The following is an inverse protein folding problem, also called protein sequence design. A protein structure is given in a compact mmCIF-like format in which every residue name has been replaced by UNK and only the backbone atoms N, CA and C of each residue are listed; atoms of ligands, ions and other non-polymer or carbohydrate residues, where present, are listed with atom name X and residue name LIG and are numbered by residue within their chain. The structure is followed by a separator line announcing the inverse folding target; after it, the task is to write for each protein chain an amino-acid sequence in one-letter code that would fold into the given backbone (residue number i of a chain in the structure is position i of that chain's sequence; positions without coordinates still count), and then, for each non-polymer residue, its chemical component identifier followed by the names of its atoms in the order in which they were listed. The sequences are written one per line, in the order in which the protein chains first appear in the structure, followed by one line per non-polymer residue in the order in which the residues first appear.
data_IF_608647575975
#
_entry.id   IF_608647575975
#
_cell.length_a   1.000
_cell.length_b   1.000
_cell.length_c   1.000
_cell.angle_alpha   90.00
_cell.angle_beta   90.00
_cell.angle_gamma   90.00
#
_symmetry.space_group_name_H-M   'P 1'
#
loop_
_entity.id
_entity.type
_entity.pdbx_description
1 polymer ?
#
# COMPACT_ATOMS: atom_id res chain seq x y z
N UNK A 1 -46.95 44.66 49.05
CA UNK A 1 -46.72 44.25 49.96
C UNK A 1 -45.64 43.04 50.85
N UNK A 2 -46.18 41.88 50.10
CA UNK A 2 -45.64 40.79 50.61
C UNK A 2 -43.66 40.50 50.32
N UNK A 3 -43.78 40.94 48.81
CA UNK A 3 -42.08 41.18 48.43
C UNK A 3 -41.16 42.38 49.12
N UNK A 4 -41.96 43.14 49.48
CA UNK A 4 -41.26 44.73 50.86
C UNK A 4 -41.10 44.13 51.81
N UNK A 5 -41.63 43.41 52.34
CA UNK A 5 -41.50 42.95 53.87
C UNK A 5 -40.17 41.68 53.52
N UNK A 6 -40.20 41.12 52.81
CA UNK A 6 -39.33 40.26 52.32
C UNK A 6 -37.98 40.88 52.38
N UNK A 7 -37.87 41.63 50.95
CA UNK A 7 -36.80 42.43 51.16
C UNK A 7 -36.11 43.21 52.14
N UNK A 8 -37.08 44.19 53.10
CA UNK A 8 -36.24 44.58 54.16
C UNK A 8 -35.61 43.87 55.31
N UNK A 9 -36.64 42.18 55.34
CA UNK A 9 -36.08 41.41 56.66
C UNK A 9 -35.01 40.99 55.41
N UNK A 10 -34.29 40.61 54.63
CA UNK A 10 -33.01 40.76 53.99
C UNK A 10 -32.10 41.49 54.18
N UNK A 11 -32.84 42.76 53.98
CA UNK A 11 -31.74 44.04 54.00
C UNK A 11 -30.66 44.16 55.45
N UNK A 12 -32.11 44.10 56.69
CA UNK A 12 -31.96 43.57 58.03
C UNK A 12 -30.80 42.71 58.44
N UNK A 13 -31.01 41.84 57.87
CA UNK A 13 -30.01 40.37 57.93
C UNK A 13 -28.75 40.36 57.55
N UNK A 14 -28.27 41.44 56.58
CA UNK A 14 -27.65 41.63 55.77
C UNK A 14 -27.01 42.82 55.61
N UNK A 15 -27.52 43.70 57.05
CA UNK A 15 -26.73 45.10 57.20
C UNK A 15 -27.04 45.86 56.45
N UNK A 16 -27.73 45.56 55.20
CA UNK A 16 -27.67 46.95 53.82
C UNK A 16 -28.58 47.50 54.70
N UNK A 17 -28.42 49.26 55.79
CA UNK A 17 -29.33 50.07 55.67
C UNK A 17 -29.46 50.95 54.47
N UNK A 18 -28.79 50.84 53.44
CA UNK A 18 -29.17 52.01 52.14
C UNK A 18 -30.33 50.96 51.50
N UNK A 19 -30.53 49.69 51.07
CA UNK A 19 -31.25 48.93 51.02
C UNK A 19 -32.47 48.74 51.84
N UNK A 20 -32.44 48.63 52.96
CA UNK A 20 -33.35 48.84 53.97
C UNK A 20 -34.41 50.16 53.71
N UNK A 21 -33.77 51.51 54.03
CA UNK A 21 -34.11 52.46 53.57
C UNK A 21 -35.08 52.78 52.08
N UNK A 22 -34.53 52.34 51.08
CA UNK A 22 -35.04 52.54 50.02
C UNK A 22 -36.44 51.52 49.63
N UNK A 23 -36.35 50.02 50.69
CA UNK A 23 -37.57 49.38 50.69
C UNK A 23 -38.58 50.41 51.48
N UNK A 24 -38.27 50.92 52.08
CA UNK A 24 -39.31 51.66 53.14
C UNK A 24 -39.72 52.62 53.05
N UNK A 25 -39.45 53.63 51.85
CA UNK A 25 -39.35 54.90 50.94
C UNK A 25 -40.16 54.00 50.31
N UNK A 26 -39.95 52.38 49.60
CA UNK A 26 -41.20 52.17 48.36
C UNK A 26 -42.25 52.07 49.11
N UNK A 27 -42.26 51.67 50.39
CA UNK A 27 -43.18 51.16 51.06
C UNK A 27 -44.38 52.28 51.33
N UNK A 28 -43.99 53.02 51.75
CA UNK A 28 -44.35 54.51 52.60
C UNK A 28 -45.01 54.72 50.94
N UNK A 29 -44.26 55.36 49.51
CA UNK A 29 -45.17 55.49 48.45
C UNK A 29 -46.52 54.61 47.92
N UNK A 30 -46.67 53.34 48.55
CA UNK A 30 -47.46 52.82 48.03
C UNK A 30 -48.63 53.28 49.13
N UNK A 31 -48.38 52.78 50.31
CA UNK A 31 -49.73 53.62 51.85
C UNK A 31 -49.95 54.97 51.02
N UNK A 32 -49.21 56.20 50.77
CA UNK A 32 -49.46 57.42 50.36
C UNK A 32 -50.55 56.99 49.11
N UNK A 33 -50.55 56.48 48.13
CA UNK A 33 -50.70 56.05 47.01
C UNK A 33 -52.92 55.80 47.44
N UNK A 34 -52.42 54.69 48.23
CA UNK A 34 -54.09 54.23 49.24
C UNK A 34 -54.45 54.95 49.93
N UNK A 35 -54.35 56.19 49.71
CA UNK A 35 -54.80 57.08 50.67
C UNK A 35 -54.70 56.97 52.43
N UNK A 36 -53.58 55.64 52.71
CA UNK A 36 -53.05 55.64 54.27
C UNK A 36 -52.16 56.70 54.55
N UNK A 37 -52.22 58.21 54.63
CA UNK A 37 -51.08 58.98 54.51
C UNK A 37 -50.80 59.40 55.86
N UNK A 38 -51.22 59.13 57.08
CA UNK A 38 -50.44 58.93 58.26
C UNK A 38 -49.45 57.62 58.44
N UNK A 39 -49.91 56.74 58.05
CA UNK A 39 -49.24 55.10 58.03
C UNK A 39 -48.12 55.70 57.20
N UNK A 40 -48.24 56.34 56.08
CA UNK A 40 -47.20 56.27 55.40
C UNK A 40 -45.83 57.32 55.84
N UNK A 41 -46.82 58.73 56.28
CA UNK A 41 -45.18 59.51 56.65
C UNK A 41 -44.68 59.37 58.24
N UNK A 42 -45.79 58.27 59.18
CA UNK A 42 -44.82 57.14 60.20
C UNK A 42 -43.69 56.59 59.64
N UNK A 43 -43.98 55.95 58.50
CA UNK A 43 -42.79 54.83 57.81
C UNK A 43 -41.77 55.70 57.00
N UNK A 44 -42.32 56.88 56.76
CA UNK A 44 -41.35 57.69 55.74
C UNK A 44 -40.36 58.33 56.61
N UNK A 45 -40.74 58.84 57.53
CA UNK A 45 -39.37 59.46 58.91
C UNK A 45 -38.81 58.31 59.57
N UNK A 46 -39.33 57.03 59.56
CA UNK A 46 -38.26 55.87 60.19
C UNK A 46 -37.03 55.63 58.65
N UNK A 47 -37.85 55.91 57.56
CA UNK A 47 -36.69 55.63 56.52
C UNK A 47 -35.47 56.84 56.20
N UNK A 48 -36.21 57.80 56.33
CA UNK A 48 -35.79 59.40 56.49
C UNK A 48 -34.38 59.22 57.10
N UNK A 49 -34.77 58.75 58.67
CA UNK A 49 -33.35 57.99 59.93
C UNK A 49 -32.68 57.56 59.41
N UNK A 50 -32.41 56.27 58.50
CA UNK A 50 -31.44 55.39 57.82
C UNK A 50 -30.70 55.65 56.64
N UNK A 51 -31.71 57.06 56.51
CA UNK A 51 -30.68 57.99 55.33
C UNK A 51 -29.67 58.89 55.38
N UNK A 52 -30.11 59.46 56.70
CA UNK A 52 -29.51 60.57 57.45
C UNK A 52 -27.36 59.66 58.30
N UNK A 53 -28.69 58.11 58.67
CA UNK A 53 -27.24 57.21 59.30
C UNK A 53 -26.22 56.65 58.08
N UNK A 54 -26.75 56.49 56.84
CA UNK A 54 -26.08 56.66 55.34
C UNK A 54 -25.03 57.21 54.85
N UNK A 55 -25.77 59.14 55.88
CA UNK A 55 -25.37 60.24 54.91
C UNK A 55 -25.99 60.60 53.68
N UNK A 56 -26.21 59.85 52.78
CA UNK A 56 -26.55 60.00 51.57
C UNK A 56 -27.76 61.45 50.97
N UNK A 57 -27.20 62.33 50.86
CA UNK A 57 -27.99 63.24 50.72
C UNK A 57 -28.86 63.52 49.71
N UNK A 58 -28.82 62.39 48.34
CA UNK A 58 -29.58 62.76 47.29
C UNK A 58 -30.91 61.29 47.95
N UNK A 59 -30.48 60.46 48.76
CA UNK A 59 -31.99 59.95 49.25
C UNK A 59 -32.53 60.62 50.84
N UNK A 60 -31.88 61.68 51.58
CA UNK A 60 -31.99 62.34 52.36
C UNK A 60 -33.15 63.35 51.99
N UNK A 61 -32.45 64.37 50.78
CA UNK A 61 -33.55 64.82 50.00
C UNK A 61 -34.68 64.73 49.78
N UNK A 62 -34.65 63.81 49.31
CA UNK A 62 -35.96 62.86 48.37
C UNK A 62 -36.81 63.12 49.35
N UNK A 63 -36.20 61.85 50.16
CA UNK A 63 -37.26 61.66 51.64
C UNK A 63 -37.97 62.55 52.36
N UNK A 64 -37.21 63.42 52.72
CA UNK A 64 -38.20 65.18 52.90
C UNK A 64 -39.02 65.28 51.82
N UNK A 65 -38.75 65.07 50.61
CA UNK A 65 -39.83 65.88 49.32
C UNK A 65 -41.06 64.67 49.85
N UNK A 66 -40.55 63.45 50.08
CA UNK A 66 -42.03 62.38 50.10
C UNK A 66 -42.48 62.82 51.46
N UNK A 67 -41.55 62.75 52.56
CA UNK A 67 -42.44 63.13 53.86
C UNK A 67 -43.39 64.35 53.52
N UNK A 68 -42.98 65.76 52.94
CA UNK A 68 -44.01 66.82 52.78
C UNK A 68 -45.06 66.53 51.88
N UNK A 69 -45.04 65.76 50.97
CA UNK A 69 -45.74 65.19 49.90
C UNK A 69 -47.50 64.72 50.65
N UNK A 70 -46.99 63.53 51.86
CA UNK A 70 -47.70 62.94 53.00
C UNK A 70 -48.25 64.45 53.59
N UNK A 71 -47.77 65.18 54.06
CA UNK A 71 -48.35 66.20 55.17
C UNK A 71 -48.77 67.15 54.00
N UNK A 72 -48.48 67.74 52.85
CA UNK A 72 -49.66 68.26 52.33
C UNK A 72 -51.19 67.39 52.00
N UNK A 73 -51.03 66.15 51.79
CA UNK A 73 -52.06 65.21 51.76
C UNK A 73 -53.21 65.26 53.15
N UNK A 74 -52.11 65.63 54.20
CA UNK A 74 -53.25 65.65 55.51
C UNK A 74 -53.35 67.01 55.32
N UNK A 75 -53.39 67.97 55.03
CA UNK A 75 -53.22 68.99 55.04
C UNK A 75 -52.73 70.09 56.29
N UNK A 76 -51.74 69.17 56.38
CA UNK A 76 -50.84 70.08 57.23
C UNK A 76 -49.45 70.70 56.57
N UNK A 77 -50.45 71.75 56.14
CA UNK A 77 -49.17 72.58 55.26
C UNK A 77 -48.37 73.57 55.69
N UNK A 78 -48.23 73.97 56.74
CA UNK A 78 -46.97 74.96 57.45
C UNK A 78 -45.94 73.90 57.46
N UNK A 79 -46.29 72.39 57.99
CA UNK A 79 -45.25 71.37 58.45
C UNK A 79 -44.73 71.44 57.23
N UNK A 80 -45.94 70.58 56.08
CA UNK A 80 -44.69 70.85 54.79
C UNK A 80 -44.14 71.64 54.20
N UNK A 81 -44.33 72.96 54.43
CA UNK A 81 -43.14 74.01 53.86
C UNK A 81 -42.00 73.80 55.15
N UNK A 82 -41.79 73.80 56.34
CA UNK A 82 -40.64 73.37 57.07
C UNK A 82 -39.86 72.24 56.64
N UNK A 83 -40.65 71.07 56.35
CA UNK A 83 -40.05 69.99 55.40
C UNK A 83 -39.39 69.95 54.28
N UNK A 84 -39.83 70.88 53.76
CA UNK A 84 -39.53 71.37 51.83
C UNK A 84 -38.40 72.38 52.03
N UNK A 85 -38.57 73.17 53.20
CA UNK A 85 -37.21 73.76 53.67
C UNK A 85 -36.13 73.30 53.94
N UNK A 86 -36.06 72.35 54.44
CA UNK A 86 -34.98 71.35 55.22
C UNK A 86 -34.66 70.42 54.03
N UNK A 87 -35.50 70.22 53.21
CA UNK A 87 -34.95 69.39 52.22
C UNK A 87 -34.18 70.17 50.90
N UNK A 88 -34.24 71.87 50.74
CA UNK A 88 -33.94 72.63 49.97
C UNK A 88 -32.65 72.78 50.05
N UNK A 89 -32.14 72.77 51.64
CA UNK A 89 -30.80 73.29 51.81
C UNK A 89 -29.98 71.66 51.39
N UNK A 90 -30.39 70.81 51.72
CA UNK A 90 -29.59 69.67 51.28
C UNK A 90 -29.39 69.30 49.80
N UNK A 91 -30.94 69.53 48.68
CA UNK A 91 -30.44 69.86 47.53
C UNK A 91 -30.00 70.46 46.85
N UNK A 92 -29.62 71.61 47.58
CA UNK A 92 -28.63 73.28 47.07
C UNK A 92 -27.46 72.63 47.62
N UNK A 93 -26.74 72.25 48.61
CA UNK A 93 -25.53 71.62 48.73
C UNK A 93 -25.19 70.53 48.10
N UNK A 94 -26.02 70.09 47.90
CA UNK A 94 -25.67 68.33 46.66
C UNK A 94 -25.94 68.85 45.35
N UNK A 95 -26.41 69.91 44.71
CA UNK A 95 -26.49 70.32 43.46
C UNK A 95 -28.06 69.56 42.53
N UNK A 96 -29.14 68.88 43.43
CA UNK A 96 -29.95 67.87 42.74
C UNK A 96 -30.90 68.80 42.41
N UNK A 97 -30.49 69.39 41.02
CA UNK A 97 -31.54 70.45 40.79
C UNK A 97 -33.04 69.80 40.40
N UNK A 98 -33.04 68.75 39.41
CA UNK A 98 -34.33 67.73 39.51
C UNK A 98 -35.22 67.54 40.87
N UNK A 99 -34.49 67.25 42.60
CA UNK A 99 -34.95 67.60 43.40
C UNK A 99 -35.26 69.02 44.04
N UNK A 100 -34.69 69.89 43.31
CA UNK A 100 -35.19 71.31 43.58
C UNK A 100 -36.07 71.60 43.04
N UNK A 101 -36.34 71.22 41.67
CA UNK A 101 -37.94 71.60 41.12
C UNK A 101 -38.99 70.52 41.80
N UNK A 102 -38.94 69.21 42.48
CA UNK A 102 -39.98 69.28 42.90
C UNK A 102 -40.31 69.86 44.57
N UNK A 103 -39.23 70.33 45.43
CA UNK A 103 -39.57 71.20 46.23
C UNK A 103 -40.20 72.41 45.95
N UNK A 104 -39.67 73.15 44.87
CA UNK A 104 -40.19 74.38 44.16
C UNK A 104 -41.28 74.46 44.31
N UNK A 105 -41.92 73.35 43.40
CA UNK A 105 -43.53 72.85 42.98
C UNK A 105 -44.25 72.72 43.87
N UNK A 106 -43.38 72.03 45.10
CA UNK A 106 -44.55 71.68 46.31
C UNK A 106 -44.89 72.77 47.44
N UNK A 107 -43.63 73.03 47.57
CA UNK A 107 -43.46 75.09 48.24
C UNK A 107 -44.80 75.50 48.14
N UNK A 108 -44.67 75.83 46.41
CA UNK A 108 -45.55 76.86 45.70
C UNK A 108 -46.90 76.21 45.87
N UNK A 109 -47.11 75.40 46.06
CA UNK A 109 -48.40 74.85 45.75
C UNK A 109 -49.31 74.83 47.68
N UNK A 110 -47.94 74.57 48.39
CA UNK A 110 -48.13 74.46 49.87
C UNK A 110 -48.46 75.85 50.23
N UNK A 111 -47.90 77.21 49.94
CA UNK A 111 -48.39 78.31 49.83
C UNK A 111 -49.50 79.16 49.16
N UNK A 112 -49.98 78.29 48.16
CA UNK A 112 -51.61 78.37 47.38
C UNK A 112 -52.33 78.51 48.41
N UNK A 113 -52.19 77.40 48.95
CA UNK A 113 -53.32 76.10 50.38
C UNK A 113 -53.58 76.98 51.03
N UNK A 114 -52.30 77.89 51.71
CA UNK A 114 -52.39 78.83 53.09
C UNK A 114 -53.22 79.89 52.22
N UNK A 115 -53.66 80.32 50.96
CA UNK A 115 -53.46 81.67 50.68
C UNK A 115 -52.58 82.74 50.62
N UNK A 116 -51.34 82.44 51.00
CA UNK A 116 -50.23 83.62 50.60
C UNK A 116 -49.74 83.73 48.89
N UNK A 117 -50.38 84.26 48.61
CA UNK A 117 -50.06 84.26 46.87
C UNK A 117 -48.96 84.87 47.01
N UNK A 118 -48.26 85.38 47.52
CA UNK A 118 -46.90 86.14 47.63
C UNK A 118 -45.83 85.30 47.37
N UNK A 119 -45.95 84.71 48.43
CA UNK A 119 -44.30 83.15 48.55
C UNK A 119 -44.80 82.52 47.26
N UNK A 120 -46.15 81.38 46.96
CA UNK A 120 -46.55 80.75 46.04
C UNK A 120 -46.16 81.30 44.72
N UNK A 121 -45.96 82.31 44.23
CA UNK A 121 -45.32 83.40 43.06
C UNK A 121 -43.64 83.00 42.81
N UNK A 122 -43.37 83.47 44.45
CA UNK A 122 -41.95 83.56 44.34
C UNK A 122 -41.50 82.52 43.93
N UNK A 123 -42.08 81.06 44.41
CA UNK A 123 -41.40 79.39 44.54
C UNK A 123 -41.80 79.01 43.00
N UNK A 124 -42.93 79.59 42.00
CA UNK A 124 -43.19 79.37 40.99
C UNK A 124 -42.14 80.14 39.91
N UNK A 125 -41.52 81.01 40.31
CA UNK A 125 -40.98 81.99 39.76
C UNK A 125 -39.31 80.98 39.50
N UNK A 126 -38.61 80.71 40.79
CA UNK A 126 -37.87 79.66 41.00
C UNK A 126 -37.91 79.01 40.04
N UNK A 127 -38.99 77.83 40.36
CA UNK A 127 -38.94 76.60 39.52
C UNK A 127 -38.96 76.61 38.38
N UNK A 128 -39.31 77.96 37.64
CA UNK A 128 -39.33 78.11 36.11
C UNK A 128 -37.73 78.37 35.35
N UNK A 129 -36.50 79.29 36.28
CA UNK A 129 -35.31 78.69 36.11
C UNK A 129 -34.73 77.57 36.19
N UNK A 130 -34.85 76.63 37.87
CA UNK A 130 -34.64 75.36 37.80
C UNK A 130 -34.81 74.51 36.44
N UNK A 131 -35.99 74.93 36.22
CA UNK A 131 -36.36 73.73 34.80
C UNK A 131 -35.80 74.11 33.28
N UNK A 132 -35.45 75.29 33.26
CA UNK A 132 -35.02 75.87 31.63
C UNK A 132 -33.62 75.05 31.78
N UNK A 133 -33.16 75.06 32.81
CA UNK A 133 -31.46 74.61 33.18
C UNK A 133 -31.36 73.17 32.70
N UNK A 134 -32.36 72.21 33.59
CA UNK A 134 -32.32 70.61 33.52
C UNK A 134 -32.75 70.12 32.02
N UNK A 135 -33.90 70.86 31.49
CA UNK A 135 -34.34 70.68 30.12
C UNK A 135 -32.92 70.30 29.03
N UNK A 136 -32.44 71.21 29.45
CA UNK A 136 -31.00 71.42 28.06
C UNK A 136 -30.07 70.39 28.13
N UNK A 137 -29.98 69.94 29.35
CA UNK A 137 -29.00 68.90 29.76
C UNK A 137 -28.96 67.42 29.17
N UNK A 138 -30.55 67.49 29.50
CA UNK A 138 -30.83 65.47 29.29
C UNK A 138 -31.29 65.56 27.30
N UNK A 139 -31.62 66.84 26.70
CA UNK A 139 -31.32 66.86 24.90
C UNK A 139 -29.86 66.10 24.56
N UNK A 140 -28.80 66.79 25.65
CA UNK A 140 -27.71 66.43 24.63
C UNK A 140 -26.88 65.37 25.24
N UNK A 141 -27.92 64.52 26.24
CA UNK A 141 -27.51 63.30 26.40
C UNK A 141 -27.76 61.98 25.68
N UNK A 142 -29.10 62.63 25.54
CA UNK A 142 -29.81 61.89 24.47
C UNK A 142 -29.23 61.47 23.23
N UNK A 143 -28.73 62.63 22.19
CA UNK A 143 -27.90 62.48 21.75
C UNK A 143 -26.69 61.83 21.39
N UNK A 144 -25.87 61.93 22.33
CA UNK A 144 -24.49 61.31 22.85
C UNK A 144 -24.71 60.07 22.92
N UNK A 145 -26.07 59.32 23.06
CA UNK A 145 -26.35 57.87 23.46
C UNK A 145 -26.80 56.96 22.29
N UNK A 146 -27.43 58.22 21.44
CA UNK A 146 -28.14 57.72 20.19
C UNK A 146 -26.96 57.36 19.31
N UNK A 147 -25.91 58.68 19.13
CA UNK A 147 -24.50 58.04 18.15
C UNK A 147 -23.66 57.62 18.82
N UNK A 148 -23.68 57.22 20.16
CA UNK A 148 -22.73 56.14 20.42
C UNK A 148 -23.22 54.80 19.84
N UNK A 149 -24.42 54.43 20.15
CA UNK A 149 -25.42 53.19 19.63
C UNK A 149 -25.39 53.47 17.76
N UNK A 150 -25.35 54.39 17.44
CA UNK A 150 -24.65 54.15 15.42
C UNK A 150 -23.48 53.70 15.55
N UNK A 151 -22.34 54.32 16.01
CA UNK A 151 -21.21 54.02 15.81
C UNK A 151 -20.79 52.64 16.33
N UNK A 152 -21.19 52.34 17.25
CA UNK A 152 -21.18 51.22 18.23
C UNK A 152 -21.84 49.84 16.89
N UNK A 153 -22.77 50.08 16.12
CA UNK A 153 -23.72 49.33 15.10
C UNK A 153 -23.14 49.40 13.87
N UNK A 154 -22.32 50.56 13.92
CA UNK A 154 -20.93 50.65 12.48
C UNK A 154 -20.15 49.52 12.56
N UNK A 155 -19.25 50.12 13.76
CA UNK A 155 -18.39 48.73 13.92
C UNK A 155 -18.53 47.13 14.13
N UNK A 156 -19.58 47.00 14.56
CA UNK A 156 -19.61 45.32 14.43
C UNK A 156 -20.13 44.82 12.99
N UNK A 157 -21.12 45.86 12.25
CA UNK A 157 -21.14 45.70 10.66
C UNK A 157 -19.83 45.68 10.26
N UNK A 158 -19.38 46.44 10.20
CA UNK A 158 -17.77 46.47 9.98
C UNK A 158 -16.42 45.00 10.04
N UNK A 159 -16.80 44.32 11.38
CA UNK A 159 -15.96 43.49 12.04
C UNK A 159 -16.81 42.35 11.13
N UNK A 160 -17.76 42.26 10.94
CA UNK A 160 -18.43 40.94 10.64
C UNK A 160 -18.68 40.63 9.07
N UNK A 161 -18.21 41.91 8.36
CA UNK A 161 -18.17 41.78 6.73
C UNK A 161 -16.42 41.41 6.26
N UNK A 162 -15.22 42.09 7.84
CA UNK A 162 -14.23 41.54 7.71
C UNK A 162 -13.78 40.26 8.41
N UNK A 163 -14.92 39.44 8.67
CA UNK A 163 -14.74 38.23 9.26
C UNK A 163 -14.97 37.26 8.30
N UNK A 164 -16.19 37.67 7.21
CA UNK A 164 -17.09 36.85 6.35
C UNK A 164 -15.98 37.21 5.40
N UNK A 165 -15.31 38.04 4.98
CA UNK A 165 -13.47 38.44 3.89
C UNK A 165 -12.62 37.54 3.92
N UNK A 166 -12.53 37.22 5.58
CA UNK A 166 -11.06 36.46 6.05
C UNK A 166 -11.90 34.70 5.74
N UNK A 167 -12.81 34.11 6.26
CA UNK A 167 -13.57 33.15 5.90
C UNK A 167 -13.85 32.32 4.42
N UNK A 168 -13.54 33.45 3.52
CA UNK A 168 -14.03 33.58 2.34
C UNK A 168 -13.11 32.89 1.54
N UNK A 169 -11.67 33.99 2.06
CA UNK A 169 -10.51 33.56 1.29
C UNK A 169 -10.23 32.47 1.94
N UNK A 170 -10.02 31.61 3.17
CA UNK A 170 -9.70 30.89 3.88
C UNK A 170 -9.71 29.67 2.80
N UNK A 171 -11.65 29.73 3.03
CA UNK A 171 -12.39 28.63 1.81
C UNK A 171 -11.64 28.72 0.32
N UNK A 172 -11.66 29.64 -0.28
CA UNK A 172 -10.73 29.66 -1.20
C UNK A 172 -9.87 29.03 -1.42
N UNK A 173 -8.47 29.38 -0.40
CA UNK A 173 -7.01 29.12 -0.33
C UNK A 173 -7.34 27.33 0.00
N UNK A 174 -8.38 26.85 0.77
CA UNK A 174 -8.40 25.61 0.98
C UNK A 174 -8.52 25.06 -0.19
N UNK A 175 -9.65 25.42 -0.80
CA UNK A 175 -9.97 24.67 -2.15
C UNK A 175 -8.96 24.20 -2.79
N UNK A 176 -8.22 25.52 -3.41
CA UNK A 176 -7.17 25.40 -3.72
C UNK A 176 -6.01 24.39 -3.29
N UNK A 177 -5.76 24.34 -2.11
CA UNK A 177 -5.10 23.14 -1.99
C UNK A 177 -5.42 21.43 -2.01
N UNK A 178 -6.76 21.31 -2.05
CA UNK A 178 -7.54 20.34 -2.10
C UNK A 178 -7.12 20.17 -3.35
N UNK A 179 -7.74 20.95 -4.47
CA UNK A 179 -7.37 20.63 -6.24
C UNK A 179 -6.00 20.10 -6.12
N UNK A 180 -5.11 21.14 -5.74
CA UNK A 180 -3.39 20.50 -6.00
C UNK A 180 -2.98 19.70 -5.35
N UNK A 181 -3.69 19.04 -4.95
CA UNK A 181 -2.92 17.62 -3.99
C UNK A 181 -3.78 16.64 -5.04
N UNK A 182 -5.18 17.00 -5.32
CA UNK A 182 -5.76 16.05 -6.27
C UNK A 182 -4.99 15.56 -7.32
N UNK A 183 -4.84 16.65 -7.85
CA UNK A 183 -3.93 16.50 -9.03
C UNK A 183 -2.88 16.05 -9.02
N UNK A 184 -2.11 16.56 -8.32
CA UNK A 184 -0.93 16.08 -7.92
C UNK A 184 -0.69 13.98 -7.90
N UNK A 185 -1.86 14.16 -6.94
CA UNK A 185 -2.00 12.20 -6.94
C UNK A 185 -2.61 11.38 -7.88
N UNK A 186 -3.72 12.23 -8.71
CA UNK A 186 -3.68 11.60 -9.86
C UNK A 186 -2.66 11.48 -10.88
N UNK A 187 -1.64 12.31 -10.76
CA UNK A 187 -0.57 12.00 -11.95
C UNK A 187 0.29 11.57 -11.50
N UNK A 188 0.67 11.05 -10.07
CA UNK A 188 1.79 10.29 -9.43
C UNK A 188 1.01 8.84 -9.64
N UNK A 189 -0.27 8.61 -9.71
CA UNK A 189 -1.23 7.36 -9.89
C UNK A 189 -1.40 6.87 -11.51
N UNK A 190 -1.31 7.53 -12.02
CA UNK A 190 -1.29 7.48 -13.69
C UNK A 190 0.17 7.78 -14.40
N UNK A 191 1.28 8.63 -13.42
CA UNK A 191 3.02 7.72 -13.60
C UNK A 191 3.32 6.16 -13.24
N UNK A 192 2.80 5.73 -11.99
CA UNK A 192 2.94 4.56 -11.42
C UNK A 192 2.33 3.34 -12.31
N UNK A 193 0.79 3.73 -13.12
CA UNK A 193 0.66 2.25 -13.60
C UNK A 193 0.96 2.16 -15.28
N UNK A 194 1.17 3.89 -15.88
CA UNK A 194 2.45 3.84 -16.91
C UNK A 194 3.80 2.42 -16.72
N UNK A 195 4.00 2.71 -15.72
CA UNK A 195 5.49 1.99 -15.24
C UNK A 195 5.33 0.55 -15.43
N UNK A 196 4.44 0.37 -14.66
CA UNK A 196 3.85 -0.69 -14.49
C UNK A 196 3.48 -1.91 -15.59
N UNK A 197 2.83 -1.08 -16.57
CA UNK A 197 2.65 -1.53 -18.12
C UNK A 197 3.60 -1.61 -18.83
N UNK A 198 4.33 -0.75 -18.84
CA UNK A 198 6.01 -1.12 -19.18
C UNK A 198 6.59 -1.65 -18.58
N UNK A 199 7.16 -1.63 -17.68
CA UNK A 199 7.66 -3.22 -17.07
C UNK A 199 7.16 -4.59 -17.61
N UNK A 200 5.53 -4.34 -17.45
CA UNK A 200 4.75 -5.95 -17.55
C UNK A 200 5.21 -6.44 -19.49
N UNK A 201 5.10 -5.44 -20.41
CA UNK A 201 5.04 -5.57 -21.80
C UNK A 201 7.09 -6.24 -21.81
N UNK A 202 8.18 -5.23 -21.24
CA UNK A 202 9.21 -5.72 -21.43
C UNK A 202 9.44 -7.19 -20.72
N UNK A 203 8.84 -7.30 -19.37
CA UNK A 203 8.81 -8.39 -19.22
C UNK A 203 8.57 -9.73 -19.66
N UNK A 204 6.92 -9.61 -20.58
CA UNK A 204 6.59 -10.33 -21.31
C UNK A 204 7.61 -10.71 -22.99
N UNK A 205 8.05 -9.52 -23.13
CA UNK A 205 9.27 -9.67 -24.56
C UNK A 205 10.31 -10.53 -24.02
N UNK A 206 11.10 -9.90 -22.82
CA UNK A 206 12.00 -10.86 -22.53
C UNK A 206 11.99 -12.50 -21.84
N UNK A 207 10.58 -12.80 -22.03
CA UNK A 207 10.01 -14.28 -21.32
C UNK A 207 10.06 -14.61 -23.32
N UNK A 208 9.43 -14.07 -23.94
CA UNK A 208 9.26 -15.04 -25.49
C UNK A 208 10.93 -15.18 -25.77
N UNK A 209 11.41 -13.91 -26.15
CA UNK A 209 12.98 -14.16 -26.14
C UNK A 209 13.76 -15.22 -25.84
N UNK A 210 13.40 -15.32 -24.21
CA UNK A 210 14.65 -16.47 -23.67
C UNK A 210 13.83 -17.66 -24.09
N UNK A 211 12.67 -17.84 -24.31
CA UNK A 211 11.78 -18.89 -25.02
C UNK A 211 12.02 -19.56 -26.09
N UNK A 212 12.10 -18.19 -27.48
CA UNK A 212 13.18 -18.64 -28.62
C UNK A 212 14.64 -18.85 -28.83
N UNK A 213 14.97 -18.23 -28.00
CA UNK A 213 16.91 -18.59 -27.28
C UNK A 213 16.85 -19.92 -27.06
N UNK A 214 16.25 -20.40 -26.12
CA UNK A 214 16.08 -22.09 -25.33
C UNK A 214 15.79 -23.25 -26.42
N UNK A 215 14.79 -23.37 -27.33
CA UNK A 215 14.38 -23.41 -28.47
C UNK A 215 14.94 -23.56 -29.32
N UNK A 216 15.72 -22.69 -30.28
CA UNK A 216 17.16 -22.70 -31.02
C UNK A 216 18.00 -23.32 -30.39
N UNK A 217 18.67 -23.29 -29.23
CA UNK A 217 19.67 -23.76 -28.20
C UNK A 217 19.37 -25.36 -28.40
N UNK A 218 18.30 -25.85 -28.23
CA UNK A 218 17.76 -27.45 -28.22
C UNK A 218 17.48 -27.97 -29.24
N UNK A 219 17.30 -27.18 -30.21
CA UNK A 219 17.30 -27.47 -31.97
C UNK A 219 18.63 -27.88 -32.27
N UNK A 220 19.40 -26.59 -32.11
CA UNK A 220 21.32 -26.79 -32.36
C UNK A 220 21.99 -27.77 -31.57
N UNK A 221 21.75 -27.90 -30.30
CA UNK A 221 21.77 -29.14 -29.87
C UNK A 221 21.38 -30.93 -30.29
N UNK A 222 20.38 -31.03 -30.64
CA UNK A 222 19.87 -32.21 -30.95
C UNK A 222 20.38 -32.55 -32.88
N UNK A 223 20.56 -31.14 -33.50
CA UNK A 223 21.33 -31.50 -34.40
C UNK A 223 22.78 -32.12 -34.41
N UNK A 224 23.60 -31.23 -33.46
CA UNK A 224 24.75 -31.73 -32.93
C UNK A 224 24.91 -33.08 -32.60
N UNK A 225 23.99 -33.32 -31.63
CA UNK A 225 23.68 -34.87 -31.28
C UNK A 225 24.06 -35.72 -32.57
N UNK A 226 22.75 -35.69 -33.48
CA UNK A 226 22.62 -36.85 -34.10
C UNK A 226 23.78 -35.92 -35.46
N UNK A 227 24.50 -35.30 -35.53
CA UNK A 227 25.73 -35.48 -36.07
C UNK A 227 26.90 -36.08 -35.58
N UNK A 228 26.98 -36.27 -34.03
CA UNK A 228 28.26 -36.97 -33.39
C UNK A 228 27.59 -38.27 -33.70
N UNK A 229 26.42 -39.03 -34.14
CA UNK A 229 26.19 -40.36 -34.09
C UNK A 229 26.47 -40.79 -35.11
N UNK A 230 26.78 -40.00 -36.27
CA UNK A 230 27.29 -39.95 -37.97
C UNK A 230 28.57 -40.49 -37.44
N UNK A 231 29.81 -41.30 -37.10
CA UNK A 231 31.23 -41.62 -37.41
C UNK A 231 31.51 -40.69 -38.44
N UNK A 232 32.77 -39.50 -38.53
CA UNK A 232 32.98 -38.67 -39.65
C UNK A 232 34.33 -39.95 -40.85
N UNK A 233 34.99 -40.45 -39.96
CA UNK A 233 35.90 -41.00 -39.79
C UNK A 233 34.97 -42.38 -40.50
N UNK A 234 34.12 -43.01 -40.39
CA UNK A 234 33.67 -44.14 -40.77
C UNK A 234 33.07 -43.84 -42.13
N UNK A 235 32.24 -42.70 -42.00
CA UNK A 235 31.61 -41.85 -43.61
C UNK A 235 32.61 -41.63 -44.44
N UNK A 236 33.99 -41.36 -44.12
CA UNK A 236 35.11 -41.11 -45.00
C UNK A 236 35.85 -42.41 -45.48
N UNK A 237 36.48 -43.45 -44.31
CA UNK A 237 36.55 -44.20 -44.82
C UNK A 237 35.30 -45.32 -45.70
N UNK A 238 34.10 -45.35 -45.73
CA UNK A 238 32.70 -45.64 -46.58
C UNK A 238 33.08 -45.42 -48.22
N UNK A 239 33.23 -43.67 -48.20
CA UNK A 239 33.43 -43.25 -49.46
C UNK A 239 35.04 -43.47 -50.24
N UNK A 240 36.25 -43.92 -49.25
CA UNK A 240 37.01 -44.10 -50.19
C UNK A 240 37.06 -45.49 -50.53
N UNK A 241 36.32 -46.87 -49.88
CA UNK A 241 36.62 -47.77 -49.94
C UNK A 241 35.47 -47.97 -51.64
N UNK A 242 34.75 -47.45 -51.37
CA UNK A 242 33.77 -46.98 -52.43
C UNK A 242 34.44 -46.57 -53.97
N UNK A 243 35.56 -45.77 -53.83
CA UNK A 243 36.31 -44.97 -54.84
C UNK A 243 37.26 -45.93 -55.26
N UNK A 244 37.71 -46.72 -54.24
CA UNK A 244 38.87 -48.23 -54.33
C UNK A 244 38.00 -49.31 -55.51
N UNK A 245 36.49 -49.65 -54.98
CA UNK A 245 36.20 -50.78 -55.68
C UNK A 245 36.04 -49.75 -57.28
N UNK A 246 36.21 -49.14 -57.41
CA UNK A 246 35.32 -48.04 -58.43
C UNK A 246 36.62 -48.00 -59.42
N UNK A 247 37.68 -48.13 -58.90
CA UNK A 247 39.47 -47.85 -59.22
C UNK A 247 39.68 -49.34 -60.06
N UNK A 248 39.50 -50.18 -58.65
CA UNK A 248 39.51 -51.64 -59.45
C UNK A 248 38.91 -52.58 -60.06
N UNK A 249 38.18 -51.20 -60.80
CA UNK A 249 36.87 -52.16 -61.89
C UNK A 249 35.72 -53.39 -61.35
N UNK A 250 35.69 -53.15 -59.87
CA UNK A 250 34.66 -53.81 -59.23
C UNK A 250 33.17 -53.22 -58.92
N UNK A 251 32.87 -53.20 -60.46
CA UNK A 251 31.51 -52.11 -60.53
C UNK A 251 30.03 -52.76 -59.48
N UNK A 252 30.20 -53.82 -59.30
CA UNK A 252 29.02 -54.67 -58.72
C UNK A 252 29.28 -54.47 -56.96
N UNK A 253 30.41 -54.84 -56.62
CA UNK A 253 30.94 -54.86 -55.17
C UNK A 253 31.22 -53.22 -54.90
N UNK A 254 30.82 -51.89 -55.62
CA UNK A 254 30.90 -50.59 -54.98
C UNK A 254 28.91 -50.50 -55.19
N UNK A 255 28.35 -51.01 -56.01
CA UNK A 255 27.40 -50.88 -56.19
C UNK A 255 26.57 -51.71 -54.79
N UNK A 256 26.73 -53.08 -54.42
CA UNK A 256 26.21 -53.37 -53.51
C UNK A 256 26.73 -52.76 -51.94
N UNK A 257 27.65 -52.06 -51.82
CA UNK A 257 28.95 -51.70 -50.87
C UNK A 257 28.09 -50.16 -50.47
N UNK A 258 28.00 -49.53 -51.54
CA UNK A 258 26.52 -48.20 -51.92
C UNK A 258 25.30 -48.66 -51.10
N UNK A 259 25.02 -49.47 -51.38
CA UNK A 259 23.52 -50.05 -51.12
C UNK A 259 23.50 -50.59 -49.60
N UNK A 260 24.22 -50.82 -49.04
CA UNK A 260 24.03 -51.52 -47.62
C UNK A 260 24.95 -50.15 -46.85
N UNK A 261 25.63 -49.17 -47.32
CA UNK A 261 26.20 -48.30 -46.38
C UNK A 261 24.92 -46.90 -46.20
N UNK A 262 23.94 -47.21 -47.62
CA UNK A 262 22.83 -46.30 -47.72
C UNK A 262 21.44 -46.95 -46.80
N UNK A 263 21.31 -48.11 -46.88
CA UNK A 263 20.63 -48.69 -45.58
C UNK A 263 21.29 -48.90 -44.29
N UNK A 264 22.36 -48.90 -43.79
CA UNK A 264 22.57 -48.53 -42.57
C UNK A 264 22.70 -47.03 -41.76
N UNK A 265 23.06 -45.78 -43.07
CA UNK A 265 23.11 -44.58 -42.52
C UNK A 265 21.54 -44.16 -42.43
N UNK A 266 20.38 -44.97 -42.99
CA UNK A 266 19.24 -44.80 -43.01
C UNK A 266 18.39 -45.97 -40.83
N UNK A 267 19.12 -46.75 -41.16
CA UNK A 267 18.77 -47.29 -39.66
C UNK A 267 19.45 -46.14 -38.65
N UNK A 268 20.65 -45.88 -38.48
CA UNK A 268 21.82 -44.99 -37.78
C UNK A 268 20.75 -43.59 -37.29
N UNK A 269 20.36 -43.21 -38.17
CA UNK A 269 19.59 -41.60 -37.89
C UNK A 269 18.17 -42.06 -37.47
N UNK A 270 17.70 -43.33 -38.50
CA UNK A 270 16.44 -43.90 -37.68
C UNK A 270 16.11 -44.27 -36.00
N UNK A 271 17.03 -44.77 -35.46
CA UNK A 271 16.70 -45.60 -34.32
C UNK A 271 18.03 -44.32 -33.52
N UNK A 272 18.41 -43.13 -34.02
CA UNK A 272 19.07 -42.34 -32.95
C UNK A 272 17.90 -41.72 -32.32
N UNK A 273 17.26 -41.43 -33.18
CA UNK A 273 15.66 -40.66 -32.68
C UNK A 273 15.06 -40.70 -31.30
N UNK A 274 15.15 -42.46 -31.23
CA UNK A 274 14.11 -43.03 -30.09
C UNK A 274 14.97 -43.16 -28.92
N UNK A 275 14.09 -42.94 -27.86
CA UNK A 275 14.77 -43.53 -26.58
C UNK A 275 15.44 -44.78 -26.73
N UNK A 276 14.59 -45.93 -26.99
CA UNK A 276 15.00 -47.14 -27.23
C UNK A 276 14.21 -47.63 -28.56
N UNK A 277 15.16 -49.01 -29.10
CA UNK A 277 14.72 -49.65 -30.50
C UNK A 277 14.26 -51.44 -30.15
N UNK A 278 13.63 -51.63 -31.09
CA UNK A 278 13.57 -53.32 -30.68
C UNK A 278 15.52 -54.00 -31.12
N UNK A 279 15.69 -54.57 -30.45
CA UNK A 279 16.83 -55.33 -30.23
C UNK A 279 16.98 -56.09 -31.90
N UNK A 280 16.29 -56.33 -32.54
CA UNK A 280 16.25 -57.01 -33.98
C UNK A 280 16.48 -55.91 -34.73
N UNK A 281 15.76 -54.26 -34.92
CA UNK A 281 16.83 -53.21 -35.32
C UNK A 281 18.04 -52.76 -35.34
N UNK A 282 18.40 -52.66 -33.94
CA UNK A 282 19.67 -52.54 -33.43
C UNK A 282 20.65 -54.09 -34.05
N UNK A 283 20.39 -54.90 -34.20
CA UNK A 283 21.48 -56.28 -34.77
C UNK A 283 21.30 -55.83 -36.25
N UNK A 284 20.29 -55.32 -36.87
CA UNK A 284 19.86 -54.96 -38.21
C UNK A 284 21.31 -53.90 -38.72
N UNK A 285 21.51 -53.03 -37.86
CA UNK A 285 22.28 -51.78 -38.25
C UNK A 285 23.64 -52.72 -37.86
N UNK A 286 23.81 -53.16 -36.20
CA UNK A 286 25.20 -53.86 -36.45
C UNK A 286 25.79 -54.94 -36.91
N UNK A 287 25.31 -55.89 -37.54
CA UNK A 287 25.23 -56.77 -38.92
C UNK A 287 25.94 -56.13 -39.76
N UNK A 288 24.83 -54.86 -40.21
CA UNK A 288 25.41 -54.03 -41.57
C UNK A 288 26.62 -53.14 -41.71
N UNK A 289 26.74 -52.75 -40.08
CA UNK A 289 28.16 -52.21 -40.03
C UNK A 289 29.38 -53.40 -40.13
N UNK A 290 29.06 -54.45 -39.49
CA UNK A 290 30.20 -55.49 -39.60
C UNK A 290 30.38 -55.79 -41.21
N UNK A 291 29.50 -56.50 -42.07
CA UNK A 291 29.58 -56.25 -42.99
C UNK A 291 30.50 -55.54 -43.95
N UNK A 292 30.15 -54.17 -43.60
CA UNK A 292 31.10 -53.15 -44.67
C UNK A 292 32.43 -52.87 -44.14
N UNK A 293 32.60 -53.02 -42.91
CA UNK A 293 33.85 -53.06 -42.04
C UNK A 293 34.41 -54.29 -42.85
N UNK A 294 34.13 -55.33 -43.02
CA UNK A 294 34.27 -56.63 -43.21
C UNK A 294 35.16 -57.10 -44.45
N UNK A 295 34.08 -56.04 -45.50
CA UNK A 295 34.31 -55.74 -46.72
C UNK A 295 35.48 -54.88 -47.13
N UNK A 296 35.47 -53.89 -46.15
CA UNK A 296 36.79 -52.61 -46.37
C UNK A 296 37.92 -53.28 -45.87
N UNK A 297 37.79 -53.93 -44.91
CA UNK A 297 39.41 -54.81 -44.45
C UNK A 297 39.65 -56.26 -45.40
N UNK A 298 39.25 -56.41 -46.85
CA UNK A 298 39.17 -57.21 -47.23
C UNK A 298 38.89 -58.81 -46.96
N UNK A 299 38.40 -58.77 -46.14
CA UNK A 299 37.61 -60.30 -45.12
C UNK A 299 38.71 -60.54 -44.35
N UNK A 300 39.50 -59.27 -43.78
CA UNK A 300 40.46 -59.72 -42.49
C UNK A 300 39.75 -60.34 -40.89
N UNK A 301 38.40 -60.50 -41.18
CA UNK A 301 37.98 -61.24 -39.86
C UNK A 301 36.56 -61.63 -40.32
N UNK A 302 36.09 -63.09 -39.24
CA UNK A 302 34.62 -63.65 -39.32
C UNK A 302 33.84 -62.77 -38.35
N UNK A 303 32.92 -62.70 -38.36
CA UNK A 303 31.86 -62.30 -37.07
C UNK A 303 30.49 -63.66 -37.40
N UNK A 304 29.78 -63.16 -36.02
CA UNK A 304 29.14 -64.52 -35.55
C UNK A 304 28.14 -63.65 -34.75
N UNK A 305 27.14 -63.95 -35.26
CA UNK A 305 25.90 -63.04 -34.14
C UNK A 305 24.79 -64.23 -33.78
N UNK A 306 25.00 -64.40 -32.14
CA UNK A 306 24.18 -65.69 -31.80
C UNK A 306 22.97 -65.11 -30.42
N UNK A 307 21.87 -65.56 -31.16
CA UNK A 307 20.73 -65.41 -29.97
C UNK A 307 20.23 -66.72 -29.62
N UNK A 308 19.94 -66.68 -28.14
CA UNK A 308 19.71 -67.94 -27.00
C UNK A 308 18.71 -67.79 -27.46
N UNK A 309 18.20 -69.52 -27.67
CA UNK A 309 16.40 -69.68 -27.90
C UNK A 309 15.70 -69.14 -26.90
N UNK A 310 14.55 -68.95 -27.44
CA UNK A 310 13.77 -68.02 -26.94
C UNK A 310 13.60 -66.52 -26.22
N UNK A 311 14.77 -66.14 -26.50
CA UNK A 311 14.69 -64.62 -27.17
C UNK A 311 14.03 -64.06 -28.47
N UNK A 312 12.94 -63.20 -28.22
CA UNK A 312 12.40 -62.70 -29.29
C UNK A 312 12.84 -61.20 -29.88
N UNK A 313 14.01 -61.01 -31.04
CA UNK A 313 14.59 -59.87 -30.85
C UNK A 313 13.67 -58.31 -31.24
N UNK A 314 12.29 -58.96 -31.73
CA UNK A 314 11.13 -57.63 -31.56
C UNK A 314 10.72 -57.61 -30.77
N UNK A 315 10.58 -58.59 -29.71
CA UNK A 315 10.01 -58.04 -27.96
C UNK A 315 10.62 -57.12 -27.32
N UNK A 316 11.89 -56.92 -27.32
CA UNK A 316 12.95 -56.47 -26.55
C UNK A 316 13.61 -55.26 -26.94
N UNK A 317 13.38 -53.97 -26.08
CA UNK A 317 13.72 -53.00 -26.35
C UNK A 317 15.13 -52.74 -25.76
N UNK A 318 15.74 -51.78 -27.14
CA UNK A 318 17.62 -51.42 -26.15
C UNK A 318 17.72 -50.20 -26.37
N UNK A 319 18.49 -49.60 -26.12
CA UNK A 319 18.77 -48.34 -26.10
C UNK A 319 19.58 -48.63 -28.03
N UNK A 320 19.76 -47.31 -28.53
CA UNK A 320 20.30 -47.75 -29.64
C UNK A 320 21.81 -47.60 -30.40
N UNK A 321 22.36 -48.59 -30.86
CA UNK A 321 23.48 -48.49 -30.99
C UNK A 321 24.71 -48.68 -29.80
N UNK A 322 24.17 -49.99 -28.81
CA UNK A 322 24.63 -49.83 -27.41
C UNK A 322 25.98 -50.66 -27.71
N UNK A 323 26.00 -51.68 -28.37
CA UNK A 323 27.02 -52.35 -28.59
C UNK A 323 27.76 -52.25 -29.72
N UNK A 324 27.34 -50.76 -30.53
CA UNK A 324 28.57 -50.48 -31.94
C UNK A 324 29.87 -50.09 -31.34
N UNK A 325 30.03 -49.44 -29.68
CA UNK A 325 31.43 -49.07 -29.56
C UNK A 325 32.22 -49.82 -29.26
N UNK A 326 31.41 -51.22 -28.47
CA UNK A 326 32.38 -52.07 -28.06
C UNK A 326 32.72 -52.90 -29.80
N UNK A 327 32.09 -53.38 -30.51
CA UNK A 327 31.98 -54.06 -31.83
C UNK A 327 33.63 -53.03 -32.22
N UNK A 328 33.62 -51.67 -32.66
CA UNK A 328 34.01 -50.92 -33.33
C UNK A 328 35.62 -50.89 -32.31
N UNK A 329 35.79 -51.03 -31.09
CA UNK A 329 36.87 -51.51 -30.99
C UNK A 329 37.22 -52.98 -31.02
N UNK A 330 36.65 -54.05 -30.73
CA UNK A 330 37.02 -55.29 -31.85
C UNK A 330 37.67 -55.60 -32.43
N UNK A 331 37.09 -54.50 -33.48
CA UNK A 331 37.63 -54.67 -35.32
C UNK A 331 38.40 -53.68 -34.97
N UNK A 332 38.86 -52.36 -34.64
CA UNK A 332 40.10 -51.38 -34.62
C UNK A 332 41.13 -52.14 -34.02
N UNK A 333 40.89 -52.07 -32.82
CA UNK A 333 42.19 -52.35 -31.69
C UNK A 333 42.86 -54.42 -31.46
N UNK A 334 41.37 -54.95 -31.89
CA UNK A 334 41.27 -56.29 -31.71
C UNK A 334 42.23 -57.22 -32.75
N UNK A 335 40.77 -57.27 -34.60
CA UNK A 335 41.55 -58.18 -35.21
C UNK A 335 42.03 -57.26 -36.23
N UNK A 336 42.05 -55.69 -36.42
CA UNK A 336 42.86 -54.82 -37.21
C UNK A 336 44.16 -55.33 -37.78
N UNK A 337 44.59 -55.44 -36.41
CA UNK A 337 46.39 -55.65 -36.47
C UNK A 337 46.87 -56.94 -36.23
N UNK A 338 46.10 -57.37 -36.59
CA UNK A 338 46.80 -59.34 -36.06
C UNK A 338 46.89 -60.10 -37.49
N UNK A 339 48.21 -60.81 -37.55
CA UNK A 339 48.34 -61.30 -38.45
C UNK A 339 47.54 -62.96 -38.80
N UNK A 340 46.79 -62.82 -39.61
CA UNK A 340 45.51 -64.03 -40.14
C UNK A 340 44.42 -62.89 -40.24
N UNK A 341 43.72 -64.26 -39.85
CA UNK A 341 42.11 -64.23 -39.72
C UNK A 341 41.75 -63.95 -38.63
N UNK A 342 41.10 -62.68 -37.82
CA UNK A 342 40.28 -62.76 -36.66
C UNK A 342 38.73 -63.33 -36.74
N UNK A 343 38.42 -63.15 -35.85
CA UNK A 343 36.96 -63.97 -35.60
C UNK A 343 36.50 -62.75 -34.28
N UNK A 344 35.19 -62.13 -34.62
CA UNK A 344 34.35 -61.80 -33.83
C UNK A 344 33.45 -62.18 -33.50
N UNK A 345 32.79 -62.31 -31.99
CA UNK A 345 31.84 -63.33 -32.23
C UNK A 345 30.67 -62.37 -30.60
N UNK A 346 29.26 -62.25 -30.78
CA UNK A 346 28.25 -61.47 -30.44
C UNK A 346 27.29 -62.63 -29.76
N UNK A 347 27.31 -63.09 -28.34
CA UNK A 347 26.31 -63.69 -27.41
C UNK A 347 25.32 -62.92 -27.21
N UNK A 348 24.23 -62.99 -27.38
CA UNK A 348 22.76 -62.39 -26.83
C UNK A 348 22.04 -63.23 -25.82
N UNK A 349 21.72 -63.28 -24.22
CA UNK A 349 21.06 -64.28 -23.76
C UNK A 349 20.06 -63.13 -22.88
N UNK A 350 18.95 -64.26 -22.19
CA UNK A 350 18.41 -63.74 -21.90
C UNK A 350 18.69 -64.24 -19.82
N UNK A 351 19.03 -63.19 -18.99
CA UNK A 351 19.38 -63.92 -17.76
C UNK A 351 18.11 -63.26 -16.44
N UNK A 352 17.32 -64.03 -16.67
CA UNK A 352 16.18 -63.60 -15.74
C UNK A 352 15.27 -62.29 -16.66
N UNK A 353 15.42 -60.63 -15.71
CA UNK A 353 15.31 -59.53 -16.21
C UNK A 353 16.48 -58.78 -16.98
N UNK A 354 17.15 -59.61 -16.97
CA UNK A 354 18.30 -59.30 -17.56
C UNK A 354 18.56 -59.69 -19.33
N UNK A 355 19.02 -58.59 -19.97
CA UNK A 355 19.54 -58.93 -21.56
C UNK A 355 21.29 -58.58 -21.36
N UNK A 356 21.89 -59.64 -21.67
CA UNK A 356 23.25 -60.21 -21.37
C UNK A 356 23.72 -60.35 -22.54
N UNK A 357 24.47 -59.49 -23.32
CA UNK A 357 25.24 -58.87 -24.60
C UNK A 357 26.72 -59.23 -24.49
N UNK A 358 27.70 -60.70 -24.63
CA UNK A 358 28.69 -60.60 -24.75
C UNK A 358 29.39 -60.60 -25.93
N UNK A 359 30.48 -59.80 -26.24
CA UNK A 359 31.19 -59.26 -27.70
C UNK A 359 32.49 -60.13 -27.28
N UNK A 360 33.02 -61.18 -27.89
CA UNK A 360 34.06 -61.56 -27.83
C UNK A 360 35.27 -61.44 -29.05
N UNK A 361 36.08 -60.89 -28.96
CA UNK A 361 37.16 -61.06 -30.36
C UNK A 361 37.97 -62.33 -29.78
N UNK A 362 39.09 -62.52 -31.17
CA UNK A 362 40.07 -62.96 -31.02
C UNK A 362 41.53 -62.72 -30.89
N UNK A 363 41.62 -61.63 -30.56
CA UNK A 363 42.69 -60.10 -31.20
C UNK A 363 43.96 -60.10 -30.00
N UNK A 364 44.47 -59.06 -30.31
CA UNK A 364 45.78 -59.25 -29.67
C UNK A 364 45.86 -58.59 -28.31
N UNK A 365 44.44 -58.82 -27.86
CA UNK A 365 43.91 -58.33 -26.46
C UNK A 365 44.36 -57.25 -25.89
N UNK A 366 44.01 -56.46 -24.98
CA UNK A 366 44.50 -55.21 -24.13
C UNK A 366 45.87 -55.16 -23.43
N UNK A 367 47.30 -55.52 -24.27
CA UNK A 367 48.07 -55.84 -23.97
C UNK A 367 48.60 -54.58 -22.14
N UNK A 368 49.30 -54.83 -21.58
CA UNK A 368 49.98 -54.22 -20.63
C UNK A 368 50.26 -52.94 -20.75
N UNK A 369 49.96 -51.78 -19.97
CA UNK A 369 49.93 -50.45 -20.49
C UNK A 369 51.06 -50.37 -21.17
N UNK A 370 51.46 -49.53 -22.32
CA UNK A 370 52.57 -49.55 -23.38
C UNK A 370 53.17 -48.38 -22.68
N UNK A 371 54.89 -48.47 -22.05
CA UNK A 371 55.49 -47.26 -21.65
C UNK A 371 55.50 -46.65 -22.79
N UNK A 372 55.00 -46.14 -23.93
CA UNK A 372 55.28 -45.55 -25.09
C UNK A 372 54.36 -44.29 -24.52
N UNK A 373 55.23 -43.31 -24.58
CA UNK A 373 54.86 -41.86 -24.13
C UNK A 373 53.52 -41.23 -25.31
N UNK A 374 53.37 -41.77 -25.73
CA UNK A 374 52.04 -41.69 -26.80
C UNK A 374 51.03 -41.17 -24.92
N UNK A 375 50.04 -40.01 -25.04
CA UNK A 375 49.44 -40.16 -23.92
C UNK A 375 48.07 -41.38 -23.82
N UNK A 376 47.83 -41.93 -23.05
CA UNK A 376 46.56 -42.93 -23.03
C UNK A 376 45.84 -41.82 -22.91
N UNK A 377 45.09 -41.73 -24.19
CA UNK A 377 43.74 -41.23 -24.54
C UNK A 377 42.48 -41.59 -23.80
N UNK A 378 42.26 -41.15 -22.94
CA UNK A 378 41.44 -41.51 -21.75
C UNK A 378 39.90 -42.05 -22.58
N UNK A 379 39.74 -43.00 -22.08
CA UNK A 379 39.13 -43.96 -22.88
C UNK A 379 38.10 -43.35 -23.99
N UNK A 380 37.78 -44.00 -25.23
CA UNK A 380 37.52 -43.89 -26.53
C UNK A 380 36.03 -42.96 -25.90
N UNK A 381 35.91 -42.22 -26.93
CA UNK A 381 34.64 -40.89 -26.68
C UNK A 381 33.51 -41.71 -26.98
N UNK A 382 33.84 -43.01 -28.11
CA UNK A 382 32.52 -43.93 -27.66
C UNK A 382 32.54 -44.64 -26.50
N UNK A 383 33.22 -45.43 -25.78
CA UNK A 383 32.61 -45.67 -24.60
C UNK A 383 32.49 -44.79 -23.37
N UNK A 384 32.91 -43.53 -23.10
CA UNK A 384 31.94 -42.48 -22.36
C UNK A 384 30.94 -42.11 -22.66
N UNK A 385 30.56 -42.05 -23.98
CA UNK A 385 29.02 -41.94 -24.55
C UNK A 385 28.45 -43.32 -23.80
N UNK A 386 28.67 -44.23 -24.34
CA UNK A 386 28.07 -45.70 -23.84
C UNK A 386 27.76 -45.46 -22.34
N UNK A 387 28.68 -45.30 -21.63
CA UNK A 387 28.64 -45.13 -20.19
C UNK A 387 27.56 -44.25 -19.02
N UNK A 388 27.56 -42.76 -20.23
CA UNK A 388 26.49 -42.03 -19.38
C UNK A 388 25.42 -42.29 -20.32
N UNK A 389 25.38 -43.19 -21.34
CA UNK A 389 23.92 -43.73 -21.97
C UNK A 389 23.08 -45.14 -20.66
N UNK A 390 24.58 -45.89 -20.33
CA UNK A 390 23.69 -47.00 -19.55
C UNK A 390 23.71 -46.20 -18.07
N UNK A 391 24.41 -45.37 -17.30
CA UNK A 391 23.54 -44.31 -16.31
C UNK A 391 22.22 -44.27 -16.64
N UNK A 392 21.92 -43.58 -17.74
CA UNK A 392 20.60 -42.65 -17.47
C UNK A 392 19.56 -44.08 -18.08
N UNK A 393 19.64 -45.17 -18.23
CA UNK A 393 18.95 -46.60 -18.48
C UNK A 393 18.46 -46.79 -17.06
N UNK A 394 19.88 -47.19 -16.00
CA UNK A 394 19.69 -47.42 -14.88
C UNK A 394 19.02 -46.73 -14.20
N UNK A 395 19.33 -45.22 -14.01
CA UNK A 395 18.17 -44.08 -13.49
C UNK A 395 16.83 -44.01 -13.91
N UNK A 396 16.30 -44.81 -14.84
CA UNK A 396 15.01 -44.96 -15.92
C UNK A 396 14.51 -45.97 -14.93
N UNK A 397 14.78 -47.20 -15.17
CA UNK A 397 14.37 -48.80 -14.75
C UNK A 397 14.80 -49.02 -13.62
N UNK A 398 15.61 -48.42 -12.94
CA UNK A 398 15.68 -48.94 -11.11
C UNK A 398 16.56 -49.80 -11.00
N UNK A 399 17.23 -50.58 -12.23
CA UNK A 399 18.08 -51.80 -12.25
C UNK A 399 19.23 -51.78 -12.93
N UNK A 400 20.40 -52.65 -12.62
CA UNK A 400 21.14 -52.24 -12.85
C UNK A 400 21.56 -52.16 -14.68
N UNK A 401 22.47 -51.10 -15.13
CA UNK A 401 22.68 -51.59 -16.09
C UNK A 401 24.51 -50.71 -16.81
N UNK A 402 25.36 -51.80 -16.84
CA UNK A 402 26.45 -51.65 -16.93
C UNK A 402 27.40 -52.54 -17.78
N UNK A 403 29.17 -52.42 -18.40
CA UNK A 403 29.43 -53.29 -19.05
C UNK A 403 30.56 -53.52 -18.07
N UNK A 404 31.43 -54.44 -18.66
CA UNK A 404 32.58 -55.00 -17.62
C UNK A 404 33.73 -55.94 -19.12
N UNK A 405 35.10 -54.99 -19.21
CA UNK A 405 36.04 -55.90 -20.02
C UNK A 405 36.26 -57.07 -19.19
N UNK A 406 36.64 -58.02 -19.84
CA UNK A 406 37.31 -59.53 -19.28
C UNK A 406 38.64 -59.75 -20.24
N UNK A 407 39.68 -59.84 -19.72
CA UNK A 407 40.75 -60.29 -20.81
C UNK A 407 40.79 -61.76 -20.63
N UNK A 408 41.27 -62.27 -21.96
CA UNK A 408 40.97 -63.54 -22.04
C UNK A 408 42.47 -64.21 -22.74
N UNK A 409 42.85 -65.24 -22.49
CA UNK A 409 44.07 -65.50 -22.67
C UNK A 409 44.66 -65.43 -24.06
N UNK A 410 43.46 -65.18 -25.38
CA UNK A 410 43.95 -64.39 -26.75
C UNK A 410 42.54 -63.51 -26.79
N UNK A 411 42.52 -62.72 -27.23
CA UNK A 411 41.82 -61.21 -27.43
C UNK A 411 40.88 -60.95 -26.25
N UNK A 412 40.13 -60.30 -26.11
CA UNK A 412 39.14 -59.55 -25.03
C UNK A 412 37.70 -60.18 -25.65
N UNK A 413 36.77 -60.24 -23.88
CA UNK A 413 35.19 -60.17 -24.03
C UNK A 413 35.36 -58.85 -23.25
N UNK A 414 34.28 -58.37 -24.18
CA UNK A 414 33.49 -57.02 -22.83
C UNK A 414 31.48 -58.00 -22.68
N UNK A 415 31.33 -58.12 -21.40
CA UNK A 415 29.80 -58.26 -20.92
C UNK A 415 29.20 -56.92 -20.97
N UNK A 416 28.19 -56.98 -21.95
CA UNK A 416 27.05 -56.01 -21.02
C UNK A 416 25.40 -56.40 -21.00
N UNK A 417 25.10 -55.75 -19.70
CA UNK A 417 24.43 -56.06 -19.38
C UNK A 417 23.46 -54.51 -18.83
N UNK A 418 21.89 -54.92 -19.20
CA UNK A 418 20.81 -54.32 -19.61
C UNK A 418 19.81 -55.06 -18.73
N UNK A 419 18.78 -53.91 -18.24
CA UNK A 419 17.63 -54.26 -17.87
C UNK A 419 16.12 -54.65 -18.81
N UNK A 420 16.06 -55.04 -18.77
CA UNK A 420 14.56 -55.56 -20.17
C UNK A 420 12.94 -55.44 -19.29
#
# INVERSE_FOLDING_TARGET
MILLRRAQALARSIGDVLMLGQSIKTESGILNRTGRNEEALAISRQGYRLFVEVGDRAWMASSLVDISAMQIALGRWKEAIATLDSAMIIADQGGFDRTRMLILNRTSYAYEKLGDMKNALLQKERYTQVKDSVEGTAVVEKLAKQEQRFLFARRLFADSVAHAQQLALEKETSRQQVHRQRTRTQAIAGGGALLLLGGGVAFALDRKRRKERFEKDAARLETQALRSQMNPHFIFNALNSISAFIRQQEPHRAQEFIARFGRLMRLVLENSRMAEVPLKSDLEALGLYLELEQARTENKFDFHIHLEDGLDPEEVNVPPLVMQPFVENSIWHGVSGMVGRGSITIHIRRQGDQLVMDISDDGVGRGEPSTSNVPEKKGSLGTLITKARLDLVQRQKGRPAFFRYIDQAIGTRVELVLPI
#
